data_IF_122285620817
#
_entry.id   IF_122285620817
#
_cell.length_a   1.000
_cell.length_b   1.000
_cell.length_c   1.000
_cell.angle_alpha   90.00
_cell.angle_beta   90.00
_cell.angle_gamma   90.00
#
_symmetry.space_group_name_H-M   'P 1'
#
loop_
_entity.id
_entity.type
_entity.pdbx_description
1 polymer ?
#
# COMPACT_ATOMS: atom_id res chain seq x y z
N UNK A 1 -16.57 1.23 -25.60
CA UNK A 1 -16.66 0.26 -25.29
C UNK A 1 -17.50 0.25 -24.27
N UNK A 2 -18.91 -0.98 -24.08
CA UNK A 2 -19.56 -0.61 -22.68
C UNK A 2 -19.22 -2.44 -22.29
N UNK A 3 -18.58 -2.20 -21.32
CA UNK A 3 -17.96 -3.24 -20.46
C UNK A 3 -18.88 -3.53 -19.75
N UNK A 4 -19.56 -4.76 -19.85
CA UNK A 4 -20.77 -5.36 -18.60
C UNK A 4 -19.64 -5.77 -17.49
N UNK A 5 -19.66 -5.04 -16.45
CA UNK A 5 -19.04 -4.92 -15.43
C UNK A 5 -19.45 -3.87 -13.95
N UNK A 6 -19.43 -4.98 -13.06
CA UNK A 6 -19.95 -4.35 -11.50
C UNK A 6 -18.85 -4.54 -10.67
N UNK A 7 -18.78 -3.41 -9.91
CA UNK A 7 -17.72 -2.81 -9.04
C UNK A 7 -18.81 -2.92 -7.97
N UNK A 8 -18.08 -3.61 -6.91
CA UNK A 8 -19.28 -3.78 -5.67
C UNK A 8 -18.03 -3.35 -4.54
N UNK A 9 -18.40 -2.41 -3.39
CA UNK A 9 -17.65 -2.16 -2.22
C UNK A 9 -17.77 -3.67 -1.27
N UNK A 10 -16.76 -4.64 -1.28
CA UNK A 10 -16.52 -5.10 0.07
C UNK A 10 -16.07 -5.06 0.99
N UNK A 11 -16.21 -3.71 1.56
CA UNK A 11 -15.16 -3.38 2.65
C UNK A 11 -15.90 -4.05 3.88
N UNK A 12 -16.78 -4.11 4.11
CA UNK A 12 -17.89 -5.00 5.51
C UNK A 12 -17.82 -6.15 5.44
N UNK A 13 -17.13 -6.78 4.07
CA UNK A 13 -17.65 -8.13 4.01
C UNK A 13 -15.84 -8.60 3.95
N UNK A 14 -14.84 -8.13 3.96
CA UNK A 14 -13.34 -8.51 3.65
C UNK A 14 -12.66 -7.62 5.02
N UNK A 15 -11.58 -8.21 5.22
CA UNK A 15 -10.35 -7.68 6.29
C UNK A 15 -8.80 -7.73 5.72
N UNK A 16 -8.51 -7.07 6.24
CA UNK A 16 -6.76 -7.09 6.02
C UNK A 16 -6.53 -6.96 7.17
N UNK A 17 -5.19 -8.14 7.39
CA UNK A 17 -4.40 -7.96 8.64
C UNK A 17 -2.92 -8.29 7.77
N UNK A 18 -2.19 -7.19 8.08
CA UNK A 18 -0.85 -6.95 8.01
C UNK A 18 -0.27 -8.25 8.78
N UNK A 19 1.30 -8.27 8.58
CA UNK A 19 2.74 -9.38 8.72
C UNK A 19 3.84 -8.26 8.67
N UNK A 20 4.54 -7.76 9.37
CA UNK A 20 5.99 -7.45 8.99
C UNK A 20 7.04 -8.19 10.12
N UNK A 21 8.04 -8.25 9.60
CA UNK A 21 9.17 -8.13 10.36
C UNK A 21 9.89 -9.54 10.10
N UNK A 22 11.15 -9.83 11.06
CA UNK A 22 11.97 -11.11 10.73
C UNK A 22 11.48 -12.45 10.03
N UNK A 23 10.07 -12.77 10.78
CA UNK A 23 9.15 -13.68 10.86
C UNK A 23 8.81 -13.93 9.80
N UNK A 24 7.63 -12.33 9.37
CA UNK A 24 6.35 -12.26 8.62
C UNK A 24 6.87 -13.19 7.51
N UNK A 25 7.83 -13.25 6.44
CA UNK A 25 7.89 -14.57 5.28
C UNK A 25 7.58 -16.00 5.67
N UNK A 26 8.39 -16.81 6.61
CA UNK A 26 8.20 -18.07 7.50
C UNK A 26 6.25 -18.21 7.67
N UNK A 27 6.13 -17.19 8.61
CA UNK A 27 4.66 -17.30 8.91
C UNK A 27 3.67 -17.01 8.14
N UNK A 28 3.95 -16.04 7.08
CA UNK A 28 2.98 -16.38 5.87
C UNK A 28 3.05 -17.92 4.95
N UNK A 29 4.27 -18.05 4.36
CA UNK A 29 4.31 -19.54 3.59
C UNK A 29 3.61 -20.39 4.83
N UNK A 30 3.56 -20.69 5.87
CA UNK A 30 3.06 -21.46 6.84
C UNK A 30 1.91 -21.57 6.73
N UNK A 31 0.94 -20.38 6.23
CA UNK A 31 -0.03 -19.81 6.54
C UNK A 31 -0.78 -20.31 4.87
N UNK A 32 -0.16 -20.07 3.73
CA UNK A 32 -0.28 -20.12 2.38
C UNK A 32 -0.32 -21.80 2.12
N UNK A 33 0.50 -22.26 2.83
CA UNK A 33 1.34 -23.84 2.22
C UNK A 33 2.14 -23.68 0.90
N UNK A 34 2.09 -21.93 0.51
CA UNK A 34 3.28 -21.84 -0.88
C UNK A 34 4.32 -21.25 -0.39
N UNK A 35 5.80 -21.23 -0.72
CA UNK A 35 6.80 -20.68 -0.81
C UNK A 35 6.57 -19.02 -1.77
N UNK A 36 6.64 -18.18 -0.93
CA UNK A 36 7.02 -16.71 -1.13
C UNK A 36 8.16 -16.05 -1.21
N UNK A 37 8.43 -15.56 -2.43
CA UNK A 37 9.51 -14.44 -3.06
C UNK A 37 9.07 -13.20 -2.86
N UNK A 38 9.82 -12.84 -1.43
CA UNK A 38 9.83 -11.02 -0.69
C UNK A 38 10.53 -10.39 -2.01
N UNK A 39 11.38 -11.10 -2.69
CA UNK A 39 11.86 -10.35 -4.19
C UNK A 39 10.97 -9.68 -5.11
N UNK A 40 9.99 -11.00 -5.39
CA UNK A 40 8.89 -10.52 -6.36
C UNK A 40 7.76 -9.60 -5.72
N UNK A 41 7.41 -8.56 -4.98
CA UNK A 41 6.71 -8.01 -4.68
C UNK A 41 5.19 -7.92 -5.28
N UNK A 42 4.19 -7.60 -4.69
CA UNK A 42 2.89 -7.94 -5.40
C UNK A 42 2.78 -9.57 -5.71
N UNK A 43 3.24 -10.07 -5.78
CA UNK A 43 2.94 -11.78 -5.60
C UNK A 43 1.96 -11.86 -4.86
N UNK A 44 1.15 -12.97 -5.21
CA UNK A 44 0.21 -13.56 -4.26
C UNK A 44 -0.03 -15.01 -4.42
N UNK A 45 -0.09 -15.27 -2.96
CA UNK A 45 -0.42 -16.84 -2.72
C UNK A 45 -1.93 -17.16 -2.46
N UNK A 46 -2.35 -18.15 -2.40
CA UNK A 46 -4.03 -18.15 -2.21
C UNK A 46 -3.93 -19.36 -1.28
N UNK A 47 -4.80 -19.48 0.21
CA UNK A 47 -5.26 -20.74 1.20
C UNK A 47 -6.36 -20.35 1.19
N UNK A 48 -7.18 -21.54 0.62
CA UNK A 48 -9.16 -21.01 1.00
C UNK A 48 -9.43 -19.85 0.03
N UNK A 49 -10.02 -19.45 0.92
CA UNK A 49 -10.84 -17.64 1.02
C UNK A 49 -9.60 -16.76 1.14
N UNK A 50 -8.50 -16.88 1.49
CA UNK A 50 -7.65 -16.25 2.39
C UNK A 50 -6.39 -15.26 0.95
N UNK A 51 -6.29 -14.14 0.49
CA UNK A 51 -4.99 -13.88 -0.21
C UNK A 51 -3.85 -13.42 0.42
N UNK A 52 -2.71 -14.03 0.19
CA UNK A 52 -1.65 -13.43 0.86
C UNK A 52 -0.76 -12.48 0.16
N UNK A 53 -0.55 -11.38 0.17
CA UNK A 53 0.09 -10.21 -0.72
C UNK A 53 1.70 -10.56 0.06
N UNK A 54 2.01 -10.60 -0.80
CA UNK A 54 3.81 -10.38 -0.81
C UNK A 54 4.08 -8.21 -1.02
N UNK A 55 4.47 -7.89 0.10
CA UNK A 55 4.90 -6.50 -0.15
C UNK A 55 6.72 -6.15 0.07
N UNK A 56 7.32 -5.45 -0.51
CA UNK A 56 8.46 -5.36 -0.09
C UNK A 56 8.69 -4.74 1.29
N UNK A 57 10.28 -5.07 1.36
CA UNK A 57 10.36 -4.85 2.76
C UNK A 57 10.14 -6.15 4.17
N UNK A 58 9.70 -7.52 3.98
CA UNK A 58 9.42 -8.48 4.04
C UNK A 58 8.16 -8.04 5.24
N UNK A 59 6.99 -7.55 4.70
CA UNK A 59 5.69 -7.21 4.99
C UNK A 59 5.02 -7.97 3.93
N UNK A 60 3.75 -8.58 4.81
CA UNK A 60 3.07 -9.27 3.82
C UNK A 60 1.46 -9.35 5.04
N UNK A 61 0.92 -9.31 3.28
CA UNK A 61 -1.16 -8.78 3.88
C UNK A 61 -1.78 -9.40 3.36
N UNK A 62 -2.75 -9.99 4.47
CA UNK A 62 -3.74 -11.10 4.27
C UNK A 62 -4.93 -10.16 4.03
N UNK A 63 -5.63 -10.76 2.89
CA UNK A 63 -6.96 -10.37 2.73
C UNK A 63 -8.03 -11.48 2.72
N UNK A 64 -8.90 -11.48 3.80
CA UNK A 64 -9.70 -12.67 4.23
C UNK A 64 -11.28 -12.22 4.01
N UNK A 65 -12.23 -13.36 3.92
CA UNK A 65 -13.32 -12.86 4.46
C UNK A 65 -13.69 -12.71 6.05
N UNK A 66 -14.73 -11.60 6.82
CA UNK A 66 -14.44 -11.16 8.10
C UNK A 66 -14.34 -12.41 8.53
N UNK A 67 -15.66 -13.56 8.79
CA UNK A 67 -15.86 -14.49 9.40
C UNK A 67 -14.56 -15.06 9.59
N UNK A 68 -13.53 -15.21 8.75
CA UNK A 68 -12.08 -16.23 9.04
C UNK A 68 -11.08 -15.34 9.99
N UNK A 69 -11.25 -14.24 10.03
CA UNK A 69 -10.85 -13.31 10.88
C UNK A 69 -10.80 -13.31 12.54
N UNK A 70 -11.18 -14.09 13.11
CA UNK A 70 -10.97 -14.78 13.80
C UNK A 70 -10.21 -14.99 14.72
N UNK A 71 -10.51 -16.75 13.73
CA UNK A 71 -9.72 -17.78 13.93
C UNK A 71 -8.16 -17.42 12.98
N UNK A 72 -8.16 -16.88 12.05
CA UNK A 72 -6.85 -16.44 11.79
C UNK A 72 -6.19 -15.46 12.53
N UNK A 73 -7.02 -14.54 13.08
CA UNK A 73 -6.11 -13.46 14.06
C UNK A 73 -5.42 -14.04 15.24
N UNK A 74 -6.09 -15.07 16.00
CA UNK A 74 -5.38 -16.39 16.61
C UNK A 74 -4.49 -16.95 16.55
N UNK A 75 -4.45 -17.69 15.30
CA UNK A 75 -3.52 -18.32 15.14
C UNK A 75 -2.20 -17.01 14.37
N UNK A 76 -2.22 -15.96 14.27
CA UNK A 76 -1.20 -15.10 14.27
C UNK A 76 -0.55 -14.66 15.55
N UNK A 77 -1.63 -14.40 16.81
CA UNK A 77 -1.24 -13.53 17.40
C UNK A 77 -0.35 -14.67 18.46
N UNK A 78 -0.29 -15.96 18.00
CA UNK A 78 1.04 -16.90 19.06
C UNK A 78 2.28 -16.51 18.91
N UNK A 79 2.30 -16.73 17.47
CA UNK A 79 4.02 -16.43 16.88
C UNK A 79 4.37 -14.74 16.69
N UNK A 80 3.06 -14.14 16.66
CA UNK A 80 3.30 -12.94 16.25
C UNK A 80 3.18 -11.68 16.93
N UNK A 81 3.56 -10.55 17.30
CA UNK A 81 3.00 -10.06 18.09
C UNK A 81 1.96 -8.70 17.84
N UNK A 82 0.50 -8.63 18.37
CA UNK A 82 -0.03 -8.14 17.83
C UNK A 82 -0.59 -6.36 18.08
N UNK A 83 -0.16 -5.42 17.24
CA UNK A 83 -0.07 -4.44 16.73
C UNK A 83 -1.13 -3.69 16.49
N UNK A 84 -1.17 -1.97 16.44
CA UNK A 84 -2.63 -1.30 16.32
C UNK A 84 -1.90 -1.32 14.89
N UNK A 85 -3.02 -0.84 13.54
CA UNK A 85 -3.14 -0.21 12.17
C UNK A 85 -1.62 0.80 12.24
N UNK A 86 -1.61 1.47 13.01
CA UNK A 86 -0.49 2.97 12.77
C UNK A 86 0.48 2.37 12.60
N UNK A 87 0.83 1.01 13.60
CA UNK A 87 2.13 0.26 12.87
C UNK A 87 2.41 0.20 11.22
N UNK A 88 1.60 -0.36 10.65
CA UNK A 88 1.25 -0.94 9.23
C UNK A 88 1.66 0.79 8.30
N UNK A 89 0.73 1.93 8.77
CA UNK A 89 0.61 2.77 8.38
C UNK A 89 2.25 3.64 8.61
N UNK A 90 2.90 3.21 9.37
CA UNK A 90 4.19 4.10 9.65
C UNK A 90 4.73 2.75 8.69
N UNK A 91 4.91 1.96 8.33
CA UNK A 91 5.91 0.95 7.63
C UNK A 91 5.80 1.56 5.98
N UNK A 92 4.24 1.51 5.70
CA UNK A 92 4.30 2.21 4.18
C UNK A 92 5.06 3.62 4.14
N UNK A 93 4.74 4.37 4.99
CA UNK A 93 5.56 5.51 4.85
C UNK A 93 6.94 6.11 4.86
N UNK A 94 7.27 4.35 5.45
CA UNK A 94 8.96 4.24 5.10
C UNK A 94 9.38 3.68 3.85
N UNK A 95 8.31 3.06 3.50
CA UNK A 95 8.31 2.04 1.89
C UNK A 95 8.43 3.36 0.84
N UNK A 96 7.95 4.68 1.13
CA UNK A 96 7.17 5.48 0.15
C UNK A 96 6.05 5.50 -0.61
N UNK A 97 5.39 4.62 0.07
CA UNK A 97 4.05 4.19 -0.64
C UNK A 97 3.06 5.14 -0.24
N UNK A 98 2.34 6.55 -0.93
CA UNK A 98 2.22 7.31 -0.84
C UNK A 98 0.56 6.67 -0.61
N UNK A 99 -0.18 7.36 0.27
CA UNK A 99 -1.58 7.55 0.99
C UNK A 99 -2.84 8.70 0.72
N UNK A 100 -3.21 8.45 -0.41
CA UNK A 100 -4.17 10.22 -0.60
C UNK A 100 -5.30 10.33 0.30
N UNK A 101 -5.62 11.44 0.74
CA UNK A 101 -6.46 11.23 2.22
C UNK A 101 -7.43 12.49 1.33
N UNK A 102 -8.57 13.00 2.36
CA UNK A 102 -9.52 13.50 1.83
C UNK A 102 -8.77 14.93 1.95
N UNK A 103 -8.04 15.58 2.75
CA UNK A 103 -7.36 16.45 3.19
C UNK A 103 -6.52 17.24 2.22
N UNK A 104 -5.96 16.03 1.14
CA UNK A 104 -4.90 16.13 0.07
C UNK A 104 -5.08 15.74 -1.44
N UNK A 105 -7.11 15.63 -1.02
CA UNK A 105 -7.56 14.80 -2.74
C UNK A 105 -6.83 16.05 -3.19
N UNK A 106 -6.42 15.63 -5.19
CA UNK A 106 -6.53 16.70 -6.29
C UNK A 106 -5.37 17.16 -6.17
N UNK A 107 -4.81 17.51 -5.52
CA UNK A 107 -3.73 18.37 -4.98
C UNK A 107 -2.30 17.67 -6.00
N UNK A 108 -1.82 16.53 -6.18
CA UNK A 108 -1.21 16.01 -6.92
C UNK A 108 -1.53 15.16 -8.34
N UNK A 109 0.06 15.26 -8.55
CA UNK A 109 -0.27 14.62 -10.05
C UNK A 109 0.74 12.95 -9.27
N UNK A 110 0.59 11.91 -10.10
CA UNK A 110 0.79 10.80 -9.64
C UNK A 110 2.15 10.47 -9.77
N UNK A 111 3.17 11.17 -10.55
CA UNK A 111 5.20 11.46 -10.14
C UNK A 111 5.05 12.51 -9.38
N UNK A 112 4.20 13.25 -8.45
CA UNK A 112 4.42 14.30 -7.98
C UNK A 112 4.17 13.44 -5.84
N UNK A 113 3.97 12.40 -6.51
CA UNK A 113 3.68 11.41 -4.92
C UNK A 113 4.87 10.04 -5.16
N UNK A 114 5.59 10.46 -6.52
CA UNK A 114 6.69 9.06 -6.64
C UNK A 114 5.91 7.59 -7.57
N UNK A 115 4.29 7.65 -7.52
CA UNK A 115 4.03 6.76 -8.41
C UNK A 115 4.20 5.75 -9.13
N UNK A 116 5.49 6.62 -9.95
CA UNK A 116 6.21 6.31 -11.12
C UNK A 116 7.13 5.52 -10.66
N UNK A 117 7.69 6.02 -9.44
CA UNK A 117 9.15 5.74 -9.18
C UNK A 117 8.55 3.81 -8.60
N UNK A 118 7.81 3.73 -7.56
CA UNK A 118 7.16 2.31 -6.99
C UNK A 118 6.27 1.19 -8.04
N UNK A 119 6.30 1.58 -9.52
CA UNK A 119 5.60 1.05 -10.57
C UNK A 119 3.92 1.02 -10.29
N UNK A 120 3.17 2.20 -9.70
CA UNK A 120 2.50 2.39 -9.55
C UNK A 120 1.22 3.10 -10.69
N UNK A 121 2.70 3.35 -11.86
CA UNK A 121 1.90 4.09 -13.03
C UNK A 121 2.65 3.18 -14.29
N UNK A 122 1.56 2.47 -15.28
CA UNK A 122 2.37 2.17 -16.13
C UNK A 122 2.01 2.86 -17.57
N UNK A 123 3.16 3.31 -18.46
CA UNK A 123 2.97 4.39 -19.79
C UNK A 123 2.67 3.21 -20.62
N UNK A 124 2.41 1.72 -20.32
CA UNK A 124 2.40 0.83 -21.45
C UNK A 124 1.11 -0.18 -21.82
N UNK A 125 0.20 0.57 -20.53
CA UNK A 125 -1.49 -0.25 -21.08
C UNK A 125 -2.14 0.92 -21.48
N UNK A 126 -3.28 0.23 -21.94
CA UNK A 126 -4.41 0.79 -22.54
C UNK A 126 -4.78 2.55 -22.11
N UNK A 127 -5.63 3.19 -22.90
CA UNK A 127 -6.15 4.57 -22.25
C UNK A 127 -6.75 4.70 -21.19
N UNK A 128 -6.84 5.95 -19.95
CA UNK A 128 -7.25 5.79 -19.12
C UNK A 128 -7.87 7.84 -18.83
N UNK A 129 -8.41 7.98 -18.01
CA UNK A 129 -9.31 9.17 -17.78
C UNK A 129 -7.64 9.72 -16.88
N UNK A 130 -7.18 11.27 -17.48
CA UNK A 130 -6.20 11.81 -17.39
C UNK A 130 -4.82 10.89 -17.36
N UNK A 131 -4.78 10.56 -18.46
CA UNK A 131 -3.65 9.61 -18.41
C UNK A 131 -2.47 11.10 -19.75
N UNK A 132 -3.43 11.93 -20.07
CA UNK A 132 -2.45 12.80 -21.20
C UNK A 132 -1.61 13.74 -20.19
N UNK A 133 -2.05 14.09 -18.98
CA UNK A 133 -1.31 14.60 -18.06
C UNK A 133 0.24 13.92 -17.72
N UNK A 134 -0.49 12.96 -16.50
CA UNK A 134 0.85 12.24 -16.76
C UNK A 134 1.66 11.58 -17.85
N UNK A 135 1.28 11.69 -18.92
CA UNK A 135 2.25 11.29 -20.01
C UNK A 135 3.02 12.75 -20.21
N UNK A 136 2.39 13.93 -20.55
CA UNK A 136 2.89 14.71 -21.00
C UNK A 136 4.20 15.56 -19.78
N UNK A 137 3.65 14.92 -18.64
CA UNK A 137 4.64 15.27 -17.29
C UNK A 137 5.81 14.71 -17.28
N UNK A 138 5.68 13.36 -17.92
CA UNK A 138 6.79 12.14 -18.22
C UNK A 138 7.48 12.71 -19.48
N UNK A 139 7.28 12.57 -20.69
CA UNK A 139 7.97 12.64 -21.74
C UNK A 139 8.35 14.28 -22.03
N UNK A 140 7.45 15.04 -21.71
CA UNK A 140 7.68 16.74 -21.91
C UNK A 140 7.86 17.81 -21.08
N UNK A 141 7.38 17.02 -19.49
CA UNK A 141 7.62 17.81 -18.16
C UNK A 141 8.65 18.20 -17.80
N UNK A 142 9.23 18.98 -17.16
CA UNK A 142 9.99 18.83 -15.92
C UNK A 142 8.95 18.91 -14.64
N UNK A 143 9.22 18.06 -13.64
CA UNK A 143 8.59 17.57 -12.82
C UNK A 143 9.37 18.43 -11.66
N UNK A 144 8.35 19.44 -11.04
CA UNK A 144 9.11 20.42 -10.00
C UNK A 144 8.77 20.16 -8.69
N UNK A 145 8.12 18.46 -8.02
CA UNK A 145 7.92 18.37 -6.52
C UNK A 145 8.00 16.86 -6.68
N UNK A 146 8.52 16.41 -5.95
CA UNK A 146 9.17 15.25 -5.97
C UNK A 146 8.02 14.82 -3.67
N UNK A 147 7.57 13.84 -3.64
CA UNK A 147 7.40 13.22 -2.50
C UNK A 147 8.87 12.76 -1.49
N UNK A 148 9.26 13.22 -0.66
CA UNK A 148 10.14 12.50 0.44
C UNK A 148 9.50 12.40 1.93
N UNK A 149 10.71 11.27 2.15
CA UNK A 149 10.63 11.07 3.51
C UNK A 149 11.10 12.22 4.36
N UNK A 150 10.58 12.47 5.43
CA UNK A 150 10.69 13.68 6.32
C UNK A 150 10.80 13.36 8.24
N UNK A 151 11.70 13.56 8.83
CA UNK A 151 11.47 12.96 10.07
C UNK A 151 10.98 14.94 10.95
N UNK A 152 10.30 15.06 11.57
CA UNK A 152 9.85 16.08 11.84
C UNK A 152 9.64 15.97 13.73
N UNK A 153 10.42 16.95 14.28
CA UNK A 153 10.50 16.72 15.48
C UNK A 153 9.81 18.73 15.90
N UNK A 154 8.60 18.13 16.65
CA UNK A 154 7.62 18.96 16.75
C UNK A 154 6.84 18.53 17.82
N UNK A 155 6.46 19.66 19.13
CA UNK A 155 5.38 19.40 20.31
C UNK A 155 4.39 20.02 19.93
N UNK A 156 3.97 20.29 18.58
CA UNK A 156 2.30 20.04 17.80
C UNK A 156 1.99 19.04 17.23
N UNK A 157 0.65 18.36 17.09
CA UNK A 157 0.44 17.50 15.94
C UNK A 157 0.65 18.24 14.25
N UNK A 158 0.91 16.88 13.63
CA UNK A 158 1.09 17.03 12.84
C UNK A 158 0.30 16.39 11.71
N UNK A 159 -0.46 17.05 10.40
CA UNK A 159 -1.89 16.69 10.15
C UNK A 159 -1.44 16.87 8.61
N UNK A 160 -2.07 15.53 8.01
CA UNK A 160 -2.32 15.67 6.49
C UNK A 160 -3.06 16.85 6.18
N UNK A 161 -2.36 17.44 5.09
CA UNK A 161 -2.45 19.09 4.23
C UNK A 161 -2.01 20.08 4.92
N UNK A 162 -1.61 19.49 6.53
CA UNK A 162 -0.23 21.03 6.93
C UNK A 162 0.69 21.19 5.60
N UNK A 163 1.07 22.40 5.62
CA UNK A 163 2.42 22.79 4.84
C UNK A 163 3.69 23.20 5.74
N UNK A 164 4.62 22.37 5.58
CA UNK A 164 6.03 22.49 5.77
C UNK A 164 6.89 23.09 5.18
N UNK A 165 7.57 23.64 5.55
CA UNK A 165 8.67 24.95 5.42
C UNK A 165 10.25 24.64 5.90
N UNK A 166 10.91 24.45 5.08
CA UNK A 166 12.55 24.58 5.67
C UNK A 166 12.94 25.82 5.77
N UNK A 167 14.14 25.48 7.16
CA UNK A 167 14.43 27.45 7.37
C UNK A 167 15.45 27.63 6.68
N UNK A 168 15.66 27.11 5.66
CA UNK A 168 17.07 27.20 4.74
C UNK A 168 16.29 27.83 2.95
#
# INVERSE_FOLDING_TARGET
LRAKVRITDCSQSWIRIGIAGQGAQRLSEELSAAQLNPDSPLSVAQNGQTSIICHAGNRFELVTPIENAPTLWEQLSQPARPVGATCWDWLEIQSGIPVILPATQEQFLPQMVNLDAIGGVSFRKGCYPGQEIVARTQYLGKLKRRMFLANISTTSPVSAGDELFSAD
#
